data_IF_517561865882
#
_entry.id   IF_517561865882
#
_cell.length_a   1.000
_cell.length_b   1.000
_cell.length_c   1.000
_cell.angle_alpha   90.00
_cell.angle_beta   90.00
_cell.angle_gamma   90.00
#
_symmetry.space_group_name_H-M   'P 1'
#
loop_
_entity.id
_entity.type
_entity.pdbx_description
1 polymer ?
#
# COMPACT_ATOMS: atom_id res chain seq x y z
N UNK A 1 -10.03 9.03 17.72
CA UNK A 1 -8.96 8.41 17.25
C UNK A 1 -9.39 8.20 15.65
N UNK A 2 -8.12 8.51 14.75
CA UNK A 2 -8.28 8.36 13.49
C UNK A 2 -8.81 7.35 13.01
N UNK A 3 -9.52 7.55 11.77
CA UNK A 3 -9.76 6.35 10.85
C UNK A 3 -8.73 5.18 10.76
N UNK A 4 -7.59 5.91 10.05
CA UNK A 4 -6.46 4.70 10.29
C UNK A 4 -5.94 3.97 11.82
N UNK A 5 -5.69 4.71 13.16
CA UNK A 5 -5.63 3.45 13.77
C UNK A 5 -6.84 2.92 13.96
N UNK A 6 -8.12 3.18 13.40
CA UNK A 6 -9.17 2.07 13.96
C UNK A 6 -9.30 1.01 12.69
N UNK A 7 -9.03 1.13 11.52
CA UNK A 7 -8.56 0.49 10.82
C UNK A 7 -7.11 -0.58 10.65
N UNK A 8 -6.44 0.12 11.28
CA UNK A 8 -5.05 -0.91 11.77
C UNK A 8 -5.14 -1.93 12.99
N UNK A 9 -6.35 -1.78 13.50
CA UNK A 9 -6.73 -2.52 15.04
C UNK A 9 -7.45 -3.48 14.56
N UNK A 10 -8.48 -2.81 13.35
CA UNK A 10 -8.63 -4.23 12.93
C UNK A 10 -8.62 -4.92 12.08
N UNK A 11 -6.93 -4.72 11.55
CA UNK A 11 -6.23 -5.25 10.54
C UNK A 11 -5.28 -5.95 11.53
N UNK A 12 -5.04 -5.58 12.67
CA UNK A 12 -3.99 -6.29 13.42
C UNK A 12 -4.42 -7.25 14.44
N UNK A 13 -5.74 -6.99 14.61
CA UNK A 13 -6.90 -8.53 15.66
C UNK A 13 -6.67 -9.49 13.89
N UNK A 14 -7.09 -9.19 13.33
CA UNK A 14 -7.58 -10.05 12.12
C UNK A 14 -6.21 -10.82 11.56
N UNK A 15 -5.07 -10.44 11.41
CA UNK A 15 -3.50 -11.40 11.25
C UNK A 15 -3.42 -12.21 12.66
N UNK A 16 -3.34 -11.43 13.41
CA UNK A 16 -2.64 -12.32 14.82
C UNK A 16 -3.87 -13.62 14.73
N UNK A 17 -5.38 -13.02 14.50
CA UNK A 17 -6.34 -14.76 14.71
C UNK A 17 -5.33 -15.39 14.02
N UNK A 18 -5.53 -14.96 12.36
CA UNK A 18 -5.16 -15.76 11.16
C UNK A 18 -3.34 -16.32 11.21
N UNK A 19 -2.46 -15.86 12.87
CA UNK A 19 -1.11 -15.84 12.29
C UNK A 19 -0.54 -15.81 11.27
N UNK A 20 -1.72 -14.44 10.66
CA UNK A 20 -0.37 -13.84 9.20
C UNK A 20 0.39 -13.12 9.49
N UNK A 21 1.18 -13.02 8.28
CA UNK A 21 2.30 -11.33 8.31
C UNK A 21 2.04 -11.09 6.75
N UNK A 22 2.31 -9.49 7.44
CA UNK A 22 2.04 -8.32 6.01
C UNK A 22 3.03 -7.98 5.74
N UNK A 23 4.06 -7.66 4.41
CA UNK A 23 4.55 -6.57 4.20
C UNK A 23 4.08 -5.56 3.36
N UNK A 24 4.62 -4.21 3.05
CA UNK A 24 4.15 -3.29 2.91
C UNK A 24 4.81 -3.07 1.79
N UNK A 25 4.63 -2.15 0.37
CA UNK A 25 5.26 -0.98 -0.61
C UNK A 25 4.74 0.18 -0.85
N UNK A 26 5.24 1.15 0.01
CA UNK A 26 4.20 2.55 -0.26
C UNK A 26 4.90 3.40 -1.59
N UNK A 27 3.95 4.47 -2.03
CA UNK A 27 4.50 5.28 -2.46
C UNK A 27 4.18 6.96 -2.03
N UNK A 28 3.27 7.01 -2.90
CA UNK A 28 2.63 8.73 -2.28
C UNK A 28 2.38 8.60 -0.99
N UNK A 29 1.64 7.24 -0.35
CA UNK A 29 1.42 7.53 1.40
C UNK A 29 2.13 7.81 2.05
N UNK A 30 3.69 7.16 1.71
CA UNK A 30 4.75 7.83 2.53
C UNK A 30 5.14 7.13 3.84
N UNK A 31 5.02 6.23 3.77
CA UNK A 31 4.49 5.00 5.19
C UNK A 31 3.89 5.55 6.40
N UNK A 32 2.92 6.15 6.16
CA UNK A 32 1.47 5.86 6.79
C UNK A 32 0.51 4.92 6.92
N UNK A 33 0.94 4.12 5.91
CA UNK A 33 0.38 2.59 5.85
C UNK A 33 1.46 1.81 6.91
N UNK A 34 2.29 1.56 6.95
CA UNK A 34 3.32 1.11 8.01
C UNK A 34 3.30 1.25 9.47
N UNK A 35 3.34 2.73 9.28
CA UNK A 35 3.14 3.84 11.05
C UNK A 35 1.82 3.33 11.61
N UNK A 36 0.94 3.25 10.35
CA UNK A 36 -0.52 2.79 11.30
C UNK A 36 -0.20 1.20 11.78
N UNK A 37 -0.26 0.34 11.18
CA UNK A 37 -0.01 -1.12 11.66
C UNK A 37 1.45 -1.11 12.76
N UNK A 38 2.06 -0.18 12.81
CA UNK A 38 3.18 -0.63 13.60
C UNK A 38 2.73 0.38 15.21
N UNK A 39 1.94 1.04 15.12
CA UNK A 39 1.14 1.88 16.12
C UNK A 39 0.31 0.85 16.94
N UNK A 40 0.02 -0.42 16.58
CA UNK A 40 -0.89 -1.20 17.07
C UNK A 40 -0.32 -1.60 18.23
N UNK A 41 -0.05 -2.08 19.41
CA UNK A 41 0.19 -2.67 20.61
C UNK A 41 0.49 -4.35 19.73
N UNK A 42 1.55 -5.07 20.00
CA UNK A 42 1.92 -6.34 19.50
C UNK A 42 1.80 -6.48 17.97
N UNK A 43 2.49 -5.01 17.01
CA UNK A 43 2.62 -5.41 16.00
C UNK A 43 3.74 -6.62 15.03
N UNK A 44 4.70 -6.56 16.18
CA UNK A 44 5.65 -7.85 15.81
C UNK A 44 5.14 -9.52 15.48
N UNK A 45 3.99 -9.34 15.97
CA UNK A 45 2.82 -10.69 15.39
C UNK A 45 2.69 -10.82 14.19
N UNK A 46 2.68 -9.33 13.37
CA UNK A 46 1.67 -9.57 12.13
C UNK A 46 2.86 -8.78 11.32
N UNK A 47 3.65 -7.33 11.41
CA UNK A 47 4.29 -6.85 10.45
C UNK A 47 5.17 -7.02 10.65
N UNK A 48 5.91 -7.10 9.15
CA UNK A 48 7.32 -8.09 8.77
C UNK A 48 8.31 -6.57 8.84
N UNK A 49 7.57 -5.71 7.44
CA UNK A 49 8.33 -4.45 7.50
C UNK A 49 8.25 -4.17 6.11
N UNK A 50 8.49 -2.68 4.80
CA UNK A 50 8.33 -2.20 3.63
C UNK A 50 9.29 -1.72 3.52
N UNK A 51 8.77 -1.11 2.42
CA UNK A 51 9.90 0.16 1.55
C UNK A 51 9.14 1.08 1.00
N UNK A 52 9.10 2.37 1.35
CA UNK A 52 8.56 4.11 0.92
C UNK A 52 9.38 3.63 -0.84
N UNK A 53 8.74 3.34 -1.74
CA UNK A 53 9.19 3.44 -3.20
C UNK A 53 8.83 4.35 -4.36
N UNK A 54 9.11 5.77 -3.78
CA UNK A 54 8.37 6.85 -4.40
C UNK A 54 8.78 7.56 -5.54
N UNK A 55 10.11 6.95 -5.90
CA UNK A 55 10.59 7.04 -7.09
C UNK A 55 10.58 5.89 -8.01
N UNK A 56 11.40 5.28 -8.99
CA UNK A 56 11.97 4.63 -9.86
C UNK A 56 13.06 4.03 -9.49
N UNK A 57 14.33 4.92 -8.70
CA UNK A 57 15.29 5.02 -8.21
C UNK A 57 14.96 4.11 -6.91
N UNK A 58 13.74 4.44 -6.23
CA UNK A 58 14.13 3.65 -4.75
C UNK A 58 13.40 2.41 -5.16
N UNK A 59 12.61 2.16 -5.94
CA UNK A 59 12.21 0.77 -6.44
C UNK A 59 13.08 0.14 -6.81
N UNK A 60 14.02 0.13 -7.72
CA UNK A 60 15.25 -0.53 -8.12
C UNK A 60 15.75 -0.58 -7.02
N UNK A 61 16.35 0.33 -6.09
CA UNK A 61 17.50 0.11 -5.24
C UNK A 61 16.47 -1.10 -3.78
N UNK A 62 15.19 -1.00 -3.62
CA UNK A 62 14.72 -1.28 -2.35
C UNK A 62 14.11 -2.69 -2.47
N UNK A 63 13.40 -2.55 -3.55
CA UNK A 63 12.76 -3.90 -4.08
C UNK A 63 13.18 -4.70 -5.77
N UNK A 64 14.29 -4.36 -5.62
CA UNK A 64 15.55 -4.43 -6.72
C UNK A 64 14.01 -5.10 -8.10
N UNK A 65 13.20 -4.52 -8.73
CA UNK A 65 12.32 -4.27 -9.41
C UNK A 65 13.17 -3.10 -10.60
N UNK A 66 13.47 -4.18 -11.67
CA UNK A 66 14.27 -3.33 -12.93
C UNK A 66 13.22 -2.21 -13.58
N UNK A 67 13.79 -1.75 -14.47
CA UNK A 67 12.90 -1.05 -15.78
C UNK A 67 12.14 -1.47 -16.50
N UNK A 68 13.22 -2.95 -17.09
CA UNK A 68 12.29 -3.73 -17.46
C UNK A 68 11.25 -4.38 -17.34
N UNK A 69 11.14 -4.24 -15.63
CA UNK A 69 10.09 -5.24 -15.54
C UNK A 69 8.52 -4.55 -15.76
N UNK A 70 8.95 -2.90 -15.59
CA UNK A 70 7.78 -1.92 -15.39
C UNK A 70 7.88 -1.52 -17.12
N UNK A 71 8.47 -2.22 -18.15
CA UNK A 71 8.14 -1.47 -19.33
C UNK A 71 7.30 -1.81 -20.13
N UNK A 72 6.21 -0.52 -20.56
CA UNK A 72 4.84 -0.28 -20.96
C UNK A 72 3.92 -0.50 -19.96
N UNK A 73 4.41 -0.19 -18.65
CA UNK A 73 3.26 0.39 -17.46
C UNK A 73 3.56 0.91 -16.92
N UNK A 74 2.52 1.97 -16.44
CA UNK A 74 2.85 3.48 -16.30
C UNK A 74 2.88 3.50 -14.24
N UNK A 75 3.11 3.93 -14.01
CA UNK A 75 3.15 4.21 -12.18
C UNK A 75 1.39 4.52 -11.92
N UNK A 76 0.97 4.62 -10.58
CA UNK A 76 -0.29 4.88 -10.37
C UNK A 76 -1.36 4.08 -10.59
N UNK A 77 -1.07 2.72 -11.36
CA UNK A 77 -1.79 2.31 -12.38
C UNK A 77 -1.83 0.77 -11.59
N UNK A 78 -3.47 0.33 -11.58
CA UNK A 78 -3.96 -1.17 -10.94
C UNK A 78 -2.75 -2.39 -11.31
N UNK A 79 -1.93 -2.92 -12.21
CA UNK A 79 -0.91 -3.56 -12.57
C UNK A 79 -0.13 -2.93 -12.00
N UNK A 80 0.69 -1.75 -12.05
CA UNK A 80 2.04 -1.54 -11.17
C UNK A 80 1.70 -1.84 -9.57
N UNK A 81 0.63 -1.08 -8.96
CA UNK A 81 0.34 -1.69 -7.69
C UNK A 81 0.24 -3.06 -7.73
N UNK A 82 -0.20 -3.88 -8.37
CA UNK A 82 -0.01 -5.29 -8.17
C UNK A 82 1.56 -6.05 -7.93
N UNK A 83 2.07 -5.80 -9.09
CA UNK A 83 3.44 -5.60 -9.13
C UNK A 83 4.22 -5.41 -7.59
N UNK A 84 3.88 -4.22 -7.14
CA UNK A 84 4.67 -3.94 -5.77
C UNK A 84 4.06 -5.01 -4.96
N UNK A 85 2.85 -5.69 -4.96
CA UNK A 85 2.43 -6.03 -3.65
C UNK A 85 3.06 -7.52 -4.03
N UNK A 86 2.55 -8.05 -4.97
CA UNK A 86 3.83 -9.19 -5.20
C UNK A 86 4.98 -9.22 -4.77
N UNK A 87 5.99 -8.24 -5.18
CA UNK A 87 7.50 -8.56 -5.16
C UNK A 87 7.42 -8.27 -3.54
N UNK A 88 6.86 -7.17 -2.69
CA UNK A 88 6.87 -7.39 -1.19
C UNK A 88 6.86 -8.18 -0.37
N UNK A 89 5.77 -9.24 -0.77
CA UNK A 89 5.22 -10.33 -0.95
C UNK A 89 6.40 -11.79 -0.47
N UNK A 90 6.88 -11.26 -1.71
CA UNK A 90 7.78 -12.38 -2.24
C UNK A 90 9.12 -12.49 -1.12
N UNK A 91 9.72 -11.01 -1.35
CA UNK A 91 11.16 -10.62 -0.50
C UNK A 91 10.63 -10.70 0.59
N UNK A 92 9.57 -10.63 1.58
CA UNK A 92 9.92 -10.75 2.76
C UNK A 92 9.15 -12.29 2.98
N UNK A 93 8.51 -12.80 2.39
CA UNK A 93 8.25 -14.03 2.68
C UNK A 93 6.76 -14.05 3.43
N UNK A 94 6.30 -13.51 3.10
CA UNK A 94 4.89 -12.77 3.87
C UNK A 94 3.97 -13.56 3.27
N UNK A 95 2.76 -13.72 3.87
CA UNK A 95 1.18 -14.50 3.85
C UNK A 95 0.52 -13.10 2.65
N UNK A 96 0.71 -12.06 3.25
CA UNK A 96 0.22 -10.94 2.47
C UNK A 96 1.13 -9.80 2.02
N UNK A 97 1.10 -9.32 0.92
CA UNK A 97 1.88 -7.93 0.31
C UNK A 97 0.70 -6.88 -0.06
N UNK A 98 0.89 -5.62 0.95
CA UNK A 98 -0.12 -4.50 0.51
C UNK A 98 0.75 -3.26 -0.58
N UNK A 99 0.25 -2.43 -1.40
CA UNK A 99 0.68 -1.62 -2.16
C UNK A 99 0.13 -0.64 -2.03
N UNK A 100 0.52 0.47 -2.26
CA UNK A 100 0.12 2.01 -2.82
C UNK A 100 0.70 2.79 -4.02
N UNK A 101 0.25 3.01 -4.87
CA UNK A 101 1.37 4.15 -5.65
C UNK A 101 -0.39 4.72 -6.50
N UNK A 102 -0.18 6.51 -6.20
CA UNK A 102 -0.41 7.27 -6.45
C UNK A 102 -0.08 9.22 -6.73
N UNK A 103 -0.88 9.61 -6.93
CA UNK A 103 -0.33 10.94 -7.22
C UNK A 103 -1.60 11.95 -6.12
N UNK A 104 -0.65 12.40 -5.10
CA UNK A 104 -1.47 13.01 -3.47
C UNK A 104 -1.55 14.55 -3.51
N UNK A 105 -0.61 15.05 -4.90
CA UNK A 105 -1.18 16.70 -5.01
C UNK A 105 -0.20 17.21 -4.61
N UNK A 106 -0.49 18.73 -5.22
CA UNK A 106 -1.59 19.27 -5.21
C UNK A 106 -2.25 19.55 -6.28
N UNK A 107 -1.10 18.85 -7.85
CA UNK A 107 -1.27 18.61 -9.25
C UNK A 107 -1.19 17.23 -9.29
N UNK A 108 -1.96 16.61 -10.16
CA UNK A 108 -1.36 15.70 -10.74
C UNK A 108 -0.20 14.53 -11.49
N UNK A 109 -0.81 13.69 -11.84
CA UNK A 109 1.27 13.37 -12.32
C UNK A 109 0.66 13.55 -13.78
N UNK A 110 2.00 12.96 -14.37
CA UNK A 110 2.54 13.02 -15.92
C UNK A 110 1.34 11.98 -16.87
N UNK A 111 0.70 11.15 -16.25
CA UNK A 111 -0.04 10.71 -17.23
C UNK A 111 -1.41 10.80 -17.17
N UNK A 112 -1.97 12.10 -17.05
CA UNK A 112 -3.58 12.56 -16.63
C UNK A 112 -4.25 12.06 -15.68
N UNK A 113 -3.65 11.32 -14.65
CA UNK A 113 -4.33 11.09 -13.11
C UNK A 113 -4.68 12.62 -12.54
N UNK A 114 -5.65 12.46 -11.98
CA UNK A 114 -5.73 13.77 -11.20
C UNK A 114 -5.28 13.53 -9.66
N UNK A 115 -4.83 14.82 -8.84
CA UNK A 115 -4.42 15.02 -8.10
C UNK A 115 -5.76 14.15 -6.74
N UNK A 116 -4.76 13.36 -6.00
CA UNK A 116 -6.12 12.49 -5.06
C UNK A 116 -6.39 10.77 -5.46
N UNK A 117 -5.43 10.67 -6.94
CA UNK A 117 -5.60 9.00 -7.37
C UNK A 117 -4.92 8.68 -6.82
N UNK A 118 -5.03 7.47 -6.54
CA UNK A 118 -4.14 6.06 -6.10
C UNK A 118 -4.73 4.98 -6.54
N UNK A 119 -3.64 3.77 -6.78
CA UNK A 119 -4.12 2.30 -6.65
C UNK A 119 -3.78 1.68 -5.63
N UNK A 120 -4.36 0.63 -5.07
CA UNK A 120 -3.26 -0.15 -4.29
C UNK A 120 -4.52 -1.43 -4.79
N UNK A 121 -3.15 -2.24 -3.83
CA UNK A 121 -2.90 -3.81 -4.55
C UNK A 121 -2.81 -5.00 -3.25
N UNK A 122 -3.36 -5.95 -3.01
CA UNK A 122 -2.78 -6.89 -1.90
C UNK A 122 -3.05 -8.31 -2.79
N UNK A 123 -1.60 -8.85 -2.55
CA UNK A 123 -1.52 -10.05 -3.00
C UNK A 123 -1.04 -10.96 -1.92
N UNK A 124 -1.80 -12.24 -2.16
CA UNK A 124 -1.48 -13.50 -0.94
C UNK A 124 -2.85 -14.12 -1.09
N UNK A 125 -3.30 -15.12 -0.43
CA UNK A 125 -4.19 -16.01 -0.58
C UNK A 125 -5.21 -15.87 -1.50
N UNK A 126 -5.38 -14.24 -1.55
CA UNK A 126 -6.69 -14.15 -2.95
C UNK A 126 -5.29 -12.46 -3.35
N UNK A 127 -5.49 -11.95 -4.31
CA UNK A 127 -5.26 -10.83 -4.90
C UNK A 127 -6.70 -10.01 -5.38
N UNK A 128 -6.12 -9.16 -4.81
CA UNK A 128 -7.17 -7.51 -4.51
C UNK A 128 -6.69 -5.95 -5.48
N UNK A 129 -7.46 -5.29 -6.13
CA UNK A 129 -6.61 -4.18 -6.67
C UNK A 129 -7.63 -3.37 -6.86
N UNK A 130 -7.97 -2.16 -6.28
CA UNK A 130 -8.78 -0.82 -6.42
C UNK A 130 -7.97 0.40 -6.95
N UNK A 131 -8.36 0.91 -7.46
CA UNK A 131 -8.46 2.88 -8.00
C UNK A 131 -9.53 3.84 -6.95
N UNK A 132 -8.57 4.65 -6.19
CA UNK A 132 -9.24 5.42 -5.32
C UNK A 132 -9.10 6.82 -6.08
N UNK A 133 -10.40 7.89 -5.98
CA UNK A 133 -9.94 9.41 -6.64
C UNK A 133 -11.08 9.96 -5.79
N UNK A 134 -10.07 10.92 -4.64
CA UNK A 134 -10.67 11.91 -3.89
C UNK A 134 -11.49 12.62 -4.08
N UNK A 135 -11.14 13.08 -5.02
CA UNK A 135 -11.53 14.63 -5.71
C UNK A 135 -10.93 15.66 -4.84
N UNK A 136 -9.63 15.66 -4.27
CA UNK A 136 -9.19 16.33 -3.71
C UNK A 136 -7.74 17.05 -3.65
N UNK A 137 -7.47 18.17 -3.93
CA UNK A 137 -5.72 18.27 -4.06
C UNK A 137 -4.98 18.62 -2.72
N UNK A 138 -5.68 18.24 -1.72
CA UNK A 138 -4.95 18.48 -0.55
C UNK A 138 -4.12 17.43 -0.75
N UNK A 139 -2.92 17.60 -0.43
CA UNK A 139 -1.84 16.86 -0.39
C UNK A 139 -1.50 16.00 0.87
N UNK A 140 -1.68 16.38 1.92
CA UNK A 140 -1.53 15.58 3.08
C UNK A 140 -2.89 14.69 3.42
N UNK A 141 -4.17 15.45 3.19
CA UNK A 141 -5.36 14.51 3.69
C UNK A 141 -5.48 13.45 2.66
N UNK A 142 -5.02 13.95 1.37
CA UNK A 142 -4.76 12.21 0.11
C UNK A 142 -4.16 11.32 1.08
N UNK A 143 -2.89 11.76 1.50
CA UNK A 143 -2.20 10.44 1.82
C UNK A 143 -2.89 9.96 3.14
N UNK A 144 -3.13 10.65 4.08
CA UNK A 144 -4.33 10.08 4.93
C UNK A 144 -4.97 8.93 4.39
N UNK A 145 -6.12 9.35 3.45
CA UNK A 145 -6.80 8.86 2.69
C UNK A 145 -6.47 7.37 1.66
N UNK A 146 -5.20 7.51 1.22
CA UNK A 146 -4.74 6.65 0.67
C UNK A 146 -4.66 5.19 1.34
N UNK A 147 -3.78 5.66 2.92
CA UNK A 147 -3.40 4.98 3.37
C UNK A 147 -4.91 3.80 4.26
N UNK A 148 -5.42 5.04 4.72
CA UNK A 148 -6.91 4.27 4.99
C UNK A 148 -7.59 3.39 3.84
N UNK A 149 -7.84 3.63 2.25
CA UNK A 149 -8.07 2.58 1.52
C UNK A 149 -7.10 1.27 1.37
N UNK A 150 -5.65 1.86 1.60
CA UNK A 150 -5.22 0.54 1.70
C UNK A 150 -5.64 -0.68 2.82
N UNK A 151 -5.68 -0.35 3.83
CA UNK A 151 -6.26 -0.71 5.26
C UNK A 151 -7.39 -1.30 5.41
N UNK A 152 -7.94 -0.44 4.51
CA UNK A 152 -9.59 -1.15 4.46
C UNK A 152 -9.18 -1.88 3.16
N UNK A 153 -8.74 -2.20 2.24
CA UNK A 153 -8.96 -3.22 1.70
C UNK A 153 -8.04 -4.77 1.96
N UNK A 154 -7.11 -4.44 3.16
CA UNK A 154 -6.49 -5.85 4.07
C UNK A 154 -7.23 -6.22 4.49
N UNK A 155 -8.45 -5.51 5.08
CA UNK A 155 -8.87 -5.95 6.30
C UNK A 155 -10.72 -6.37 5.98
N UNK A 156 -10.83 -5.86 4.54
CA UNK A 156 -11.73 -6.76 3.92
C UNK A 156 -11.45 -8.40 3.52
N UNK A 157 -10.30 -8.24 2.93
CA UNK A 157 -10.00 -9.67 2.53
C UNK A 157 -9.68 -10.83 3.80
N UNK A 158 -9.22 -10.03 5.09
CA UNK A 158 -8.93 -11.12 6.18
C UNK A 158 -10.13 -10.93 7.28
N UNK A 159 -11.33 -10.35 6.94
CA UNK A 159 -12.36 -10.58 7.49
C UNK A 159 -13.50 -11.62 6.87
N UNK A 160 -13.20 -12.07 5.60
CA UNK A 160 -13.76 -12.99 4.83
C UNK A 160 -13.58 -14.33 4.75
#
# INVERSE_FOLDING_TARGET
MSDLAELAAQVGEALKARGQKVAVAESSSGGLISAALLAVPGASAYYLGGAVVYTGKARMSLLEIPREAVAGMRSASEPYALLLARTVRERFGADWGLSETGAAGPTGNGYGDPAGHTCIALSGPIELVSTLRTGSDDRAANMDAFAAAALDLLRRATEA
#
